data_IF_689400696156
#
_entry.id   IF_689400696156
#
_cell.length_a   1.000
_cell.length_b   1.000
_cell.length_c   1.000
_cell.angle_alpha   90.00
_cell.angle_beta   90.00
_cell.angle_gamma   90.00
#
_symmetry.space_group_name_H-M   'P 1'
#
loop_
_entity.id
_entity.type
_entity.pdbx_description
1 polymer ?
#
# COMPACT_ATOMS: atom_id res chain seq x y z
N UNK A 1 0.01 -13.49 36.25
CA UNK A 1 -0.07 -14.67 35.24
C UNK A 1 -0.23 -13.40 34.03
N UNK A 2 0.89 -14.04 32.95
CA UNK A 2 1.14 -13.27 31.31
C UNK A 2 -1.00 -13.95 30.86
N UNK A 3 -0.96 -12.93 29.70
CA UNK A 3 -1.98 -12.82 28.89
C UNK A 3 -2.37 -14.80 28.64
N UNK A 4 -0.94 -14.78 27.97
CA UNK A 4 -0.90 -16.17 27.45
C UNK A 4 -0.86 -17.36 28.68
N UNK A 5 -0.71 -17.03 29.72
CA UNK A 5 -0.90 -18.05 30.75
C UNK A 5 -1.95 -18.05 31.47
N UNK A 6 -2.86 -17.46 31.18
CA UNK A 6 -4.21 -17.34 31.25
C UNK A 6 -4.83 -17.92 30.00
N UNK A 7 -4.60 -17.25 28.89
CA UNK A 7 -4.99 -18.11 27.92
C UNK A 7 -5.19 -19.97 28.07
N UNK A 8 -3.63 -20.24 28.13
CA UNK A 8 -3.62 -21.71 28.29
C UNK A 8 -4.26 -22.69 29.06
N UNK A 9 -4.77 -21.94 30.13
CA UNK A 9 -5.68 -22.51 31.21
C UNK A 9 -6.97 -22.34 30.57
N UNK A 10 -7.84 -21.03 30.54
CA UNK A 10 -9.13 -20.85 30.18
C UNK A 10 -9.29 -22.22 28.80
N UNK A 11 -8.36 -22.30 27.57
CA UNK A 11 -8.36 -23.22 26.26
C UNK A 11 -8.42 -24.29 26.72
N UNK A 12 -7.75 -24.58 28.22
CA UNK A 12 -7.70 -26.01 28.46
C UNK A 12 -8.60 -26.69 29.44
N UNK A 13 -9.97 -25.73 29.89
CA UNK A 13 -10.98 -26.16 30.30
C UNK A 13 -11.83 -26.21 29.17
N UNK A 14 -11.92 -25.22 28.06
CA UNK A 14 -12.95 -25.52 26.70
C UNK A 14 -12.23 -26.71 26.05
N UNK A 15 -11.19 -26.84 25.96
CA UNK A 15 -10.66 -28.49 25.02
C UNK A 15 -11.08 -29.51 26.04
N UNK A 16 -10.60 -29.97 27.47
CA UNK A 16 -11.49 -30.63 28.43
C UNK A 16 -12.50 -30.96 28.00
N UNK A 17 -13.75 -29.93 27.70
CA UNK A 17 -15.25 -29.52 27.53
C UNK A 17 -15.63 -30.51 25.90
N UNK A 18 -14.48 -29.97 24.93
CA UNK A 18 -14.70 -30.41 23.91
C UNK A 18 -14.73 -31.45 23.63
N UNK A 19 -13.73 -32.57 24.31
CA UNK A 19 -13.38 -33.43 24.24
C UNK A 19 -14.40 -34.85 24.57
N UNK A 20 -14.43 -34.22 25.74
CA UNK A 20 -15.95 -35.06 26.15
C UNK A 20 -17.27 -35.06 25.02
N UNK A 21 -17.41 -33.89 24.39
CA UNK A 21 -18.64 -33.84 23.72
C UNK A 21 -18.35 -34.79 22.14
N UNK A 22 -16.89 -34.65 21.93
CA UNK A 22 -16.59 -35.42 20.51
C UNK A 22 -16.20 -36.58 20.97
N UNK A 23 -16.21 -37.35 21.81
CA UNK A 23 -16.27 -38.70 22.43
C UNK A 23 -17.73 -39.33 22.45
N UNK A 24 -18.44 -38.62 22.71
CA UNK A 24 -19.90 -39.49 23.06
C UNK A 24 -19.82 -40.05 21.96
N UNK A 25 -20.44 -41.21 22.25
CA UNK A 25 -21.31 -42.52 21.84
C UNK A 25 -22.72 -42.80 21.01
N UNK A 26 -23.54 -41.69 21.48
CA UNK A 26 -24.99 -40.96 20.66
C UNK A 26 -24.27 -39.82 19.45
N UNK A 27 -23.67 -38.88 19.31
CA UNK A 27 -23.18 -38.03 18.43
C UNK A 27 -22.79 -36.84 19.73
N UNK A 28 -22.57 -35.65 19.64
CA UNK A 28 -22.08 -34.04 20.18
C UNK A 28 -23.48 -33.45 19.86
N UNK A 29 -23.55 -32.66 21.69
CA UNK A 29 -24.63 -31.86 21.48
C UNK A 29 -23.98 -30.80 20.31
N UNK A 30 -24.45 -30.76 19.27
CA UNK A 30 -24.58 -29.46 18.60
C UNK A 30 -24.32 -28.10 18.81
N UNK A 31 -25.31 -27.82 19.26
CA UNK A 31 -25.18 -26.13 19.97
C UNK A 31 -24.47 -26.11 20.98
N UNK A 32 -24.01 -26.72 21.88
CA UNK A 32 -22.77 -27.17 23.06
C UNK A 32 -21.27 -26.74 22.08
N UNK A 33 -21.10 -27.68 21.26
CA UNK A 33 -20.15 -28.05 20.48
C UNK A 33 -19.69 -26.38 19.61
N UNK A 34 -20.71 -25.75 19.40
CA UNK A 34 -20.61 -24.59 18.44
C UNK A 34 -20.25 -23.55 19.36
N UNK A 35 -20.87 -23.80 20.59
CA UNK A 35 -20.97 -22.63 21.92
C UNK A 35 -18.84 -22.36 22.17
N UNK A 36 -19.00 -23.75 22.60
CA UNK A 36 -17.16 -23.67 22.65
C UNK A 36 -16.16 -23.76 21.70
N UNK A 37 -16.55 -24.13 20.44
CA UNK A 37 -15.41 -23.70 19.53
C UNK A 37 -15.09 -22.62 19.48
N UNK A 38 -16.41 -21.48 19.61
CA UNK A 38 -16.65 -20.09 19.37
C UNK A 38 -16.04 -19.53 20.48
N UNK A 39 -16.19 -20.25 21.82
CA UNK A 39 -16.10 -19.22 22.58
C UNK A 39 -14.07 -19.54 22.80
N UNK A 40 -13.88 -20.66 22.58
CA UNK A 40 -12.32 -21.04 22.11
C UNK A 40 -11.16 -19.92 21.45
N UNK A 41 -11.93 -20.00 20.25
CA UNK A 41 -11.90 -19.27 19.28
C UNK A 41 -11.76 -17.23 20.38
N UNK A 42 -12.40 -16.82 20.66
CA UNK A 42 -12.54 -15.59 21.31
C UNK A 42 -11.25 -15.20 22.03
N UNK A 43 -11.18 -16.78 22.89
CA UNK A 43 -10.02 -16.38 24.11
C UNK A 43 -8.77 -16.57 23.54
N UNK A 44 -8.64 -17.08 22.03
CA UNK A 44 -7.52 -17.37 21.54
C UNK A 44 -7.32 -15.93 20.56
N UNK A 45 -8.03 -14.95 20.04
CA UNK A 45 -7.93 -14.19 19.46
C UNK A 45 -7.64 -12.75 20.44
N UNK A 46 -8.41 -12.95 21.91
CA UNK A 46 -8.25 -11.92 22.81
C UNK A 46 -6.77 -11.85 23.42
N UNK A 47 -6.39 -13.19 23.30
CA UNK A 47 -4.56 -13.75 23.72
C UNK A 47 -3.37 -13.22 22.71
N UNK A 48 -3.93 -12.78 21.26
CA UNK A 48 -3.54 -12.42 20.27
C UNK A 48 -2.43 -13.71 19.39
N UNK A 49 -3.39 -14.94 19.70
CA UNK A 49 -2.67 -16.26 19.53
C UNK A 49 -3.49 -16.49 17.91
N UNK A 50 -3.02 -15.80 16.96
CA UNK A 50 -3.90 -16.08 16.24
C UNK A 50 -4.13 -17.59 15.01
N UNK A 51 -3.13 -18.13 15.32
CA UNK A 51 -2.85 -19.66 14.51
C UNK A 51 -4.12 -20.44 15.13
N UNK A 52 -4.22 -20.27 16.60
CA UNK A 52 -5.05 -20.99 17.40
C UNK A 52 -6.50 -20.82 17.19
N UNK A 53 -6.90 -19.24 16.95
CA UNK A 53 -7.87 -18.96 16.53
C UNK A 53 -8.20 -19.57 15.15
N UNK A 54 -7.39 -19.79 14.05
CA UNK A 54 -8.11 -20.07 13.05
C UNK A 54 -8.43 -21.34 13.13
N UNK A 55 -7.35 -22.45 14.04
CA UNK A 55 -8.30 -23.97 14.08
C UNK A 55 -9.35 -23.98 14.59
N UNK A 56 -9.39 -23.21 15.96
CA UNK A 56 -10.48 -22.97 16.65
C UNK A 56 -11.78 -22.67 15.43
N UNK A 57 -11.71 -21.79 14.72
CA UNK A 57 -12.48 -21.38 13.67
C UNK A 57 -13.42 -22.55 12.54
N UNK A 58 -12.32 -23.52 12.47
CA UNK A 58 -12.41 -24.31 11.44
C UNK A 58 -13.14 -25.50 12.71
N UNK A 59 -12.93 -25.77 13.31
CA UNK A 59 -13.85 -26.33 14.23
C UNK A 59 -14.71 -25.76 14.54
N UNK A 60 -15.45 -24.76 14.45
CA UNK A 60 -16.75 -23.99 14.55
C UNK A 60 -17.42 -24.32 13.45
N UNK A 61 -16.74 -24.37 12.11
CA UNK A 61 -17.57 -24.17 10.84
C UNK A 61 -18.17 -25.58 10.54
N UNK A 62 -16.75 -26.79 11.34
CA UNK A 62 -17.18 -27.77 11.16
C UNK A 62 -18.39 -28.15 11.91
N UNK A 63 -18.18 -28.32 13.28
CA UNK A 63 -19.24 -28.06 14.41
C UNK A 63 -20.81 -27.80 13.42
N UNK A 64 -20.84 -26.34 12.71
CA UNK A 64 -21.71 -25.49 12.24
C UNK A 64 -22.29 -26.44 10.64
N UNK A 65 -21.52 -27.14 10.42
CA UNK A 65 -21.52 -28.18 8.84
C UNK A 65 -22.34 -29.57 9.68
N UNK A 66 -21.92 -29.98 10.76
CA UNK A 66 -23.08 -30.88 11.26
C UNK A 66 -23.93 -30.33 12.12
N UNK A 67 -24.95 -28.95 12.72
CA UNK A 67 -25.28 -28.28 12.96
C UNK A 67 -26.62 -28.62 12.19
N UNK A 68 -26.07 -28.12 11.21
CA UNK A 68 -27.05 -27.77 9.59
C UNK A 68 -27.43 -29.48 8.97
N UNK A 69 -27.25 -30.53 9.30
CA UNK A 69 -27.01 -31.72 8.26
C UNK A 69 -26.46 -31.68 7.20
N UNK A 70 -25.08 -30.66 6.77
CA UNK A 70 -24.20 -30.66 5.38
C UNK A 70 -23.39 -31.84 5.73
N UNK A 71 -22.97 -32.16 6.81
CA UNK A 71 -21.89 -33.13 7.11
C UNK A 71 -22.18 -34.11 8.07
N UNK A 72 -22.90 -35.54 7.88
CA UNK A 72 -23.22 -36.57 8.69
C UNK A 72 -22.04 -36.92 9.85
N UNK A 73 -22.47 -36.73 10.85
CA UNK A 73 -21.63 -37.43 11.97
C UNK A 73 -21.46 -38.74 12.00
N UNK A 74 -20.38 -39.33 11.45
CA UNK A 74 -19.85 -40.72 11.20
C UNK A 74 -18.62 -41.21 11.69
N UNK A 75 -18.37 -41.91 11.80
CA UNK A 75 -17.02 -42.62 12.48
C UNK A 75 -15.62 -41.66 12.04
N UNK A 76 -15.70 -41.08 10.80
CA UNK A 76 -14.71 -40.16 9.59
C UNK A 76 -14.76 -39.10 10.87
N UNK A 77 -16.01 -38.68 10.34
CA UNK A 77 -15.88 -36.81 11.04
C UNK A 77 -15.78 -37.32 12.70
N UNK A 78 -15.97 -37.74 13.43
CA UNK A 78 -15.56 -38.49 15.31
C UNK A 78 -14.44 -38.20 15.04
N UNK A 79 -13.86 -38.92 14.33
CA UNK A 79 -12.31 -39.25 14.63
C UNK A 79 -11.51 -37.88 13.93
N UNK A 80 -11.80 -36.88 12.91
CA UNK A 80 -11.56 -35.58 12.64
C UNK A 80 -11.51 -34.68 13.57
N UNK A 81 -12.79 -34.43 14.25
CA UNK A 81 -13.17 -34.14 15.07
C UNK A 81 -12.21 -33.96 16.60
N UNK A 82 -11.72 -35.44 17.25
CA UNK A 82 -10.96 -36.04 17.82
C UNK A 82 -9.66 -35.25 17.59
N UNK A 83 -9.39 -36.12 16.83
CA UNK A 83 -7.68 -34.89 16.67
C UNK A 83 -7.68 -34.12 16.35
N UNK A 84 -8.70 -32.73 15.93
CA UNK A 84 -8.39 -31.74 16.16
C UNK A 84 -8.14 -31.45 17.63
N UNK A 85 -9.17 -31.78 18.48
CA UNK A 85 -8.79 -31.28 19.44
C UNK A 85 -7.56 -31.76 20.49
N UNK A 86 -6.87 -32.64 20.12
CA UNK A 86 -5.85 -33.16 20.54
C UNK A 86 -4.90 -32.03 19.85
N UNK A 87 -4.58 -32.30 18.25
CA UNK A 87 -3.74 -31.24 18.22
C UNK A 87 -4.01 -29.68 18.71
N UNK A 88 -5.18 -28.97 18.70
CA UNK A 88 -5.49 -27.79 19.97
C UNK A 88 -4.97 -27.86 20.95
N UNK A 89 -5.26 -29.41 21.85
CA UNK A 89 -4.18 -29.42 22.88
C UNK A 89 -2.45 -29.09 22.90
N UNK A 90 -2.22 -29.63 22.11
CA UNK A 90 -0.54 -29.39 21.64
C UNK A 90 -0.42 -27.74 21.67
N UNK A 91 -0.69 -27.40 20.59
CA UNK A 91 -0.21 -26.38 20.52
C UNK A 91 -0.95 -25.31 21.32
N UNK A 92 -2.45 -25.86 22.83
CA UNK A 92 -1.89 -24.45 23.73
C UNK A 92 -0.86 -24.90 24.57
N UNK A 93 -0.78 -25.78 24.56
CA UNK A 93 0.78 -26.41 25.74
C UNK A 93 2.15 -25.45 24.70
N UNK A 94 2.31 -25.19 23.44
CA UNK A 94 3.61 -24.85 23.21
C UNK A 94 3.29 -23.23 22.75
N UNK A 95 2.42 -22.75 23.33
CA UNK A 95 2.01 -21.15 23.20
C UNK A 95 3.13 -20.30 24.05
N UNK A 96 4.20 -21.20 24.23
CA UNK A 96 5.27 -20.15 25.10
C UNK A 96 6.31 -20.56 24.05
N UNK A 97 6.73 -21.30 23.58
CA UNK A 97 7.45 -21.86 22.63
C UNK A 97 7.41 -22.28 21.46
N UNK A 98 7.19 -21.42 20.52
CA UNK A 98 6.00 -21.58 19.02
C UNK A 98 7.50 -21.56 18.29
N UNK A 99 7.22 -22.71 17.14
CA UNK A 99 8.01 -22.40 15.78
C UNK A 99 7.36 -23.00 14.74
N UNK A 100 8.28 -23.33 13.35
CA UNK A 100 7.26 -23.55 12.22
C UNK A 100 6.69 -24.84 12.33
N UNK A 101 6.76 -25.85 12.75
CA UNK A 101 6.50 -27.00 13.09
C UNK A 101 4.89 -26.94 13.71
N UNK A 102 5.02 -25.72 14.84
CA UNK A 102 3.25 -25.55 14.85
C UNK A 102 2.85 -24.86 14.29
N UNK A 103 3.12 -23.97 13.75
CA UNK A 103 2.96 -23.18 11.99
C UNK A 103 2.05 -24.62 11.37
N UNK A 104 3.07 -25.19 10.79
CA UNK A 104 2.64 -26.32 10.34
C UNK A 104 1.31 -27.07 10.31
N UNK A 105 1.69 -27.67 11.52
CA UNK A 105 0.66 -28.42 12.80
C UNK A 105 -0.76 -27.60 12.54
N UNK A 106 -1.21 -26.51 12.93
CA UNK A 106 -2.07 -25.48 13.17
C UNK A 106 -2.67 -25.23 11.90
N UNK A 107 -2.42 -25.41 10.80
CA UNK A 107 -2.38 -25.15 9.09
C UNK A 107 -2.99 -26.20 8.73
N UNK A 108 -2.30 -27.54 8.95
CA UNK A 108 -3.32 -28.62 8.25
C UNK A 108 -4.41 -29.16 9.50
N UNK A 109 -4.39 -28.97 10.46
CA UNK A 109 -5.72 -29.09 11.55
C UNK A 109 -6.69 -28.45 10.90
N UNK A 110 -6.68 -27.17 10.23
CA UNK A 110 -7.58 -25.91 10.17
C UNK A 110 -7.68 -26.63 8.34
N UNK A 111 -6.66 -27.19 7.90
CA UNK A 111 -7.42 -27.55 6.57
C UNK A 111 -8.51 -29.42 6.40
N UNK A 112 -7.97 -29.53 7.04
CA UNK A 112 -8.93 -31.27 7.58
C UNK A 112 -9.53 -30.72 8.26
N UNK A 113 -9.98 -30.11 8.98
CA UNK A 113 -11.35 -29.71 9.31
C UNK A 113 -12.64 -28.63 8.37
N UNK A 114 -12.12 -27.92 8.19
CA UNK A 114 -12.75 -27.15 6.71
C UNK A 114 -13.41 -28.12 6.18
N UNK A 115 -11.79 -29.05 5.20
CA UNK A 115 -12.75 -29.97 4.26
C UNK A 115 -13.56 -31.01 4.70
N UNK A 116 -13.89 -31.45 5.94
CA UNK A 116 -14.73 -31.92 6.40
C UNK A 116 -15.76 -31.70 6.66
N UNK A 117 -15.83 -29.74 6.88
CA UNK A 117 -17.37 -29.00 6.63
C UNK A 117 -17.90 -28.96 5.58
N UNK A 118 -16.88 -29.81 4.54
CA UNK A 118 -17.58 -29.35 2.96
C UNK A 118 -17.33 -27.73 2.39
N UNK A 119 -16.65 -27.37 3.47
CA UNK A 119 -15.71 -25.91 3.04
C UNK A 119 -14.19 -26.57 2.41
N UNK A 120 -14.67 -27.08 1.33
CA UNK A 120 -13.37 -27.04 0.26
C UNK A 120 -12.89 -26.03 -0.05
N UNK A 121 -11.42 -26.10 0.27
CA UNK A 121 -10.41 -24.86 -0.12
C UNK A 121 -11.01 -24.96 -1.96
N UNK A 122 -11.35 -23.45 -2.21
CA UNK A 122 -11.58 -23.64 -4.00
C UNK A 122 -9.72 -24.00 -3.89
N UNK A 123 -9.97 -25.19 -4.79
CA UNK A 123 -8.55 -25.59 -4.83
C UNK A 123 -7.39 -24.48 -4.84
N UNK A 124 -6.78 -24.85 -4.15
CA UNK A 124 -5.19 -24.31 -3.80
C UNK A 124 -5.07 -25.60 -5.71
N UNK A 125 -4.41 -24.69 -6.85
CA UNK A 125 -3.84 -25.44 -7.27
C UNK A 125 -2.87 -25.34 -7.23
N UNK A 126 -1.59 -26.05 -7.55
CA UNK A 126 -0.14 -26.65 -7.90
C UNK A 126 0.69 -25.16 -8.06
N UNK A 127 2.36 -24.76 -7.79
CA UNK A 127 2.93 -24.29 -7.59
C UNK A 127 3.08 -23.41 -8.82
N UNK A 128 1.86 -23.00 -9.74
CA UNK A 128 2.21 -21.93 -10.85
C UNK A 128 0.62 -21.44 -11.35
N UNK A 129 0.32 -21.00 -9.93
CA UNK A 129 -0.80 -19.55 -10.05
C UNK A 129 0.26 -18.86 -9.09
N UNK A 130 0.76 -17.70 -9.66
CA UNK A 130 1.37 -16.20 -9.12
C UNK A 130 0.21 -15.36 -9.46
N UNK A 131 -0.67 -15.24 -8.40
CA UNK A 131 -1.99 -14.73 -8.35
C UNK A 131 -2.54 -14.31 -7.01
N UNK A 132 -3.31 -13.30 -6.63
CA UNK A 132 -4.27 -13.20 -5.75
C UNK A 132 -5.89 -14.05 -5.69
N UNK A 133 -5.91 -14.02 -4.51
CA UNK A 133 -6.81 -15.27 -4.47
C UNK A 133 -8.26 -14.71 -5.03
N UNK A 134 -9.63 -15.45 -4.81
CA UNK A 134 -10.33 -15.08 -5.33
C UNK A 134 -11.42 -14.00 -4.97
N UNK A 135 -11.69 -14.19 -3.42
CA UNK A 135 -11.67 -13.22 -2.38
C UNK A 135 -11.69 -12.14 -2.61
N UNK A 136 -9.64 -11.91 -2.03
CA UNK A 136 -9.27 -10.74 -2.25
C UNK A 136 -9.59 -9.88 -4.10
N UNK A 137 -9.32 -10.77 -4.61
CA UNK A 137 -9.78 -10.22 -5.73
C UNK A 137 -10.79 -9.28 -6.65
N UNK A 138 -11.94 -9.89 -6.06
CA UNK A 138 -13.63 -9.39 -5.54
C UNK A 138 -13.56 -7.99 -5.20
N UNK A 139 -13.06 -8.38 -3.95
CA UNK A 139 -12.76 -7.12 -2.97
C UNK A 139 -11.97 -6.40 -3.95
N UNK A 140 -10.85 -6.09 -4.18
CA UNK A 140 -10.16 -5.39 -4.83
C UNK A 140 -10.56 -4.51 -5.92
N UNK A 141 -11.43 -5.55 -6.97
CA UNK A 141 -12.42 -4.67 -8.31
C UNK A 141 -13.44 -4.12 -7.73
N UNK A 142 -14.42 -4.73 -6.69
CA UNK A 142 -15.58 -3.91 -6.01
C UNK A 142 -14.71 -2.06 -5.19
N UNK A 143 -13.92 -2.32 -4.27
CA UNK A 143 -13.46 -1.29 -3.81
C UNK A 143 -12.59 -0.27 -4.90
N UNK A 144 -11.92 -0.27 -5.70
CA UNK A 144 -11.38 0.41 -7.20
C UNK A 144 -12.33 0.63 -7.94
N UNK A 145 -13.30 0.20 -8.08
CA UNK A 145 -14.64 0.86 -8.97
C UNK A 145 -15.21 1.47 -8.13
N UNK A 146 -15.57 1.44 -6.87
CA UNK A 146 -15.87 2.51 -6.01
C UNK A 146 -14.80 4.36 -5.84
N UNK A 147 -13.48 3.75 -5.73
CA UNK A 147 -12.68 4.64 -5.80
C UNK A 147 -12.51 5.53 -7.48
N UNK A 148 -12.86 4.61 -8.26
CA UNK A 148 -12.63 5.36 -9.41
C UNK A 148 -13.87 5.84 -9.79
N UNK A 149 -15.39 5.41 -9.18
CA UNK A 149 -16.36 6.30 -9.72
C UNK A 149 -16.71 7.61 -8.61
N UNK A 150 -15.55 7.90 -7.75
CA UNK A 150 -15.59 9.03 -6.99
C UNK A 150 -14.78 9.77 -7.38
N UNK A 151 -13.73 9.38 -8.45
CA UNK A 151 -12.49 10.04 -8.98
C UNK A 151 -13.35 10.95 -9.96
N UNK A 152 -13.73 10.07 -10.59
CA UNK A 152 -14.95 10.78 -11.77
C UNK A 152 -15.81 11.81 -11.35
N UNK A 153 -16.64 11.43 -10.11
CA UNK A 153 -17.56 12.67 -9.83
C UNK A 153 -16.46 13.88 -9.07
N UNK A 154 -15.01 13.82 -8.76
CA UNK A 154 -14.33 15.00 -8.50
C UNK A 154 -14.00 15.22 -9.81
N UNK A 155 -13.02 14.90 -10.46
CA UNK A 155 -12.82 15.65 -12.28
C UNK A 155 -14.14 16.18 -12.55
N UNK A 156 -15.29 15.51 -12.35
CA UNK A 156 -16.80 16.66 -13.10
C UNK A 156 -16.55 17.48 -12.51
N UNK A 157 -16.80 17.64 -11.21
CA UNK A 157 -17.29 18.96 -10.19
C UNK A 157 -16.05 19.47 -10.28
N UNK A 158 -14.82 19.63 -10.37
CA UNK A 158 -13.52 20.54 -10.34
C UNK A 158 -13.80 21.12 -11.82
N UNK A 159 -14.34 20.52 -13.24
CA UNK A 159 -14.51 21.26 -14.44
C UNK A 159 -15.72 21.83 -14.30
N UNK A 160 -17.10 21.59 -13.66
CA UNK A 160 -18.22 22.44 -13.48
C UNK A 160 -17.71 23.97 -11.78
N UNK A 161 -16.34 23.63 -12.01
CA UNK A 161 -16.41 24.57 -10.49
C UNK A 161 -17.27 24.65 -9.43
N UNK A 162 -17.74 23.46 -8.89
CA UNK A 162 -18.47 23.31 -8.09
C UNK A 162 -18.26 22.29 -7.34
N UNK A 163 -16.38 22.52 -6.33
CA UNK A 163 -15.93 21.51 -5.64
C UNK A 163 -16.14 21.84 -4.09
N UNK A 164 -16.23 20.95 -3.43
CA UNK A 164 -16.06 21.35 -1.67
C UNK A 164 -15.43 20.35 -1.69
N UNK A 165 -14.75 20.98 0.10
CA UNK A 165 -13.42 20.29 0.36
C UNK A 165 -13.94 18.88 1.24
N UNK A 166 -15.16 19.09 1.10
CA UNK A 166 -16.20 17.54 1.72
C UNK A 166 -15.55 16.77 0.82
N UNK A 167 -15.85 16.77 -0.82
CA UNK A 167 -15.82 15.51 -1.75
C UNK A 167 -14.75 15.17 -1.48
N UNK A 168 -13.33 15.90 -1.20
CA UNK A 168 -12.01 15.17 -1.40
C UNK A 168 -11.50 14.66 0.16
N UNK A 169 -12.25 15.13 1.32
CA UNK A 169 -11.95 14.38 2.22
C UNK A 169 -13.43 12.73 2.33
N UNK A 170 -14.35 12.76 1.61
CA UNK A 170 -15.02 11.54 0.77
C UNK A 170 -14.56 11.02 -0.02
N UNK A 171 -13.57 11.27 -0.98
CA UNK A 171 -12.80 10.64 -1.82
C UNK A 171 -11.46 9.77 -0.57
N UNK A 172 -11.16 10.55 0.08
CA UNK A 172 -9.92 9.99 0.68
C UNK A 172 -10.22 8.82 1.70
N UNK A 173 -11.89 8.88 2.15
CA UNK A 173 -12.42 7.69 3.09
C UNK A 173 -12.19 6.41 2.31
N UNK A 174 -13.09 6.86 0.94
CA UNK A 174 -13.35 5.85 0.06
C UNK A 174 -12.38 5.13 -0.17
N UNK A 175 -11.12 5.91 -0.20
CA UNK A 175 -9.85 5.02 -0.67
C UNK A 175 -8.99 3.77 0.51
N UNK A 176 -9.37 4.18 2.03
CA UNK A 176 -8.61 3.85 2.95
C UNK A 176 -8.75 2.19 3.07
N UNK A 177 -9.82 1.80 2.26
CA UNK A 177 -9.73 0.19 2.25
C UNK A 177 -8.64 -0.98 1.38
N UNK A 178 -7.92 0.25 0.58
CA UNK A 178 -7.49 -0.46 -0.56
C UNK A 178 -5.72 0.04 -0.02
N UNK A 179 -5.91 0.47 1.00
CA UNK A 179 -4.31 1.48 1.48
C UNK A 179 -3.21 -0.24 2.45
N UNK A 180 -4.63 -1.07 2.58
CA UNK A 180 -3.87 -2.02 3.46
C UNK A 180 -3.38 -3.42 2.67
N UNK A 181 -3.28 -3.48 1.25
CA UNK A 181 -3.59 -4.45 0.11
C UNK A 181 -1.66 -4.08 -0.71
N UNK A 182 -1.33 -3.02 0.06
CA UNK A 182 0.07 -2.05 -1.84
C UNK A 182 0.73 -3.20 -0.92
N UNK A 183 1.14 -4.26 -0.13
CA UNK A 183 2.36 -4.92 -0.27
C UNK A 183 2.39 -6.05 -1.16
N UNK A 184 0.78 -6.00 -2.14
CA UNK A 184 0.91 -7.09 -3.10
C UNK A 184 1.07 -6.63 -4.55
N UNK A 185 2.38 -7.24 -5.31
CA UNK A 185 2.93 -6.67 -6.44
C UNK A 185 1.83 -7.15 -7.50
N UNK A 186 0.87 -7.93 -7.28
CA UNK A 186 -0.35 -8.08 -8.33
C UNK A 186 -0.95 -7.22 -8.61
N UNK A 187 -1.29 -5.81 -7.04
CA UNK A 187 -2.57 -5.12 -7.58
C UNK A 187 -1.59 -3.87 -7.97
N UNK A 188 -0.08 -4.03 -8.31
CA UNK A 188 0.01 -2.97 -8.80
C UNK A 188 0.02 -2.58 -10.46
N UNK A 189 -0.73 -1.37 -10.95
CA UNK A 189 -0.31 -0.20 -10.49
C UNK A 189 -1.30 0.17 -9.58
N UNK A 190 -2.27 0.34 -8.80
CA UNK A 190 -3.01 0.41 -7.86
C UNK A 190 -2.75 1.28 -6.63
N UNK A 191 -1.46 0.96 -5.68
CA UNK A 191 -1.17 1.82 -4.81
C UNK A 191 -1.05 2.86 -5.18
N UNK A 192 0.02 2.45 -6.54
CA UNK A 192 0.99 3.91 -6.76
C UNK A 192 -0.03 5.03 -7.20
N UNK A 193 -0.84 4.59 -7.48
CA UNK A 193 -1.84 5.39 -8.16
C UNK A 193 -2.86 6.37 -7.22
N UNK A 194 -3.23 5.53 -6.16
CA UNK A 194 -4.33 5.71 -5.27
C UNK A 194 -3.09 6.93 -4.24
N UNK A 195 -1.53 6.55 -4.22
CA UNK A 195 -0.78 7.37 -3.43
C UNK A 195 -0.86 8.76 -4.26
N UNK A 196 -0.53 9.14 -5.52
CA UNK A 196 -0.43 10.15 -6.67
C UNK A 196 -1.53 10.91 -6.72
N UNK A 197 -2.96 10.45 -6.54
CA UNK A 197 -4.27 10.71 -6.30
C UNK A 197 -4.45 11.52 -4.74
N UNK A 198 -3.98 11.28 -3.51
CA UNK A 198 -4.26 11.25 -2.25
C UNK A 198 -3.28 12.78 -2.12
N UNK A 199 -2.10 12.91 -2.68
CA UNK A 199 -1.18 14.01 -3.17
C UNK A 199 -1.81 15.22 -4.39
N UNK A 200 -2.79 14.89 -4.93
CA UNK A 200 -2.95 15.80 -6.21
C UNK A 200 -4.12 16.51 -4.93
N UNK A 201 -4.86 15.42 -4.44
CA UNK A 201 -6.06 16.08 -3.47
C UNK A 201 -5.48 17.51 -2.60
N UNK A 202 -4.35 16.85 -2.22
CA UNK A 202 -3.72 18.17 -1.32
C UNK A 202 -2.90 19.34 -2.14
N UNK A 203 -2.73 19.38 -3.27
CA UNK A 203 -2.59 20.56 -4.21
C UNK A 203 -3.75 21.39 -4.46
N UNK A 204 -4.74 20.70 -4.58
CA UNK A 204 -6.02 20.88 -5.31
C UNK A 204 -6.92 21.93 -3.91
N UNK A 205 -6.48 21.66 -2.80
CA UNK A 205 -7.01 22.08 -1.44
C UNK A 205 -6.22 23.27 -1.36
N UNK A 206 -4.99 23.66 -2.13
CA UNK A 206 -4.14 24.73 -2.16
C UNK A 206 -4.16 26.28 -3.17
N UNK A 207 -5.45 25.66 -3.69
CA UNK A 207 -6.01 25.94 -4.74
C UNK A 207 -5.31 26.19 -6.10
N UNK A 208 -4.41 25.34 -6.19
CA UNK A 208 -3.66 25.30 -7.95
C UNK A 208 -4.35 24.34 -9.09
N UNK A 209 -4.04 24.66 -10.07
CA UNK A 209 -4.00 23.91 -11.46
C UNK A 209 -5.53 23.00 -11.24
N UNK A 210 -6.29 23.75 -11.09
CA UNK A 210 -7.57 23.10 -11.23
C UNK A 210 -8.17 22.42 -11.97
N UNK A 211 -8.14 22.28 -13.61
CA UNK A 211 -8.29 22.17 -15.05
C UNK A 211 -7.54 20.89 -14.84
N UNK A 212 -5.64 20.92 -14.53
CA UNK A 212 -4.83 20.14 -15.01
C UNK A 212 -5.58 19.00 -14.13
N UNK A 213 -6.21 19.20 -12.88
CA UNK A 213 -6.16 18.06 -11.90
C UNK A 213 -7.01 17.44 -12.18
N UNK A 214 -8.75 17.96 -13.04
CA UNK A 214 -9.27 17.67 -13.33
C UNK A 214 -9.36 16.48 -14.22
N UNK A 215 -8.23 16.76 -15.04
CA UNK A 215 -8.02 15.67 -15.84
C UNK A 215 -7.08 14.80 -15.62
N UNK A 216 -6.56 14.73 -14.38
CA UNK A 216 -5.79 14.18 -13.72
C UNK A 216 -6.44 12.78 -13.24
N UNK A 217 -7.64 13.11 -12.47
CA UNK A 217 -8.30 12.95 -11.40
C UNK A 217 -9.46 11.73 -12.54
N UNK A 218 -9.42 11.88 -13.67
CA UNK A 218 -10.57 11.42 -14.74
C UNK A 218 -9.72 9.90 -15.25
N UNK A 219 -8.21 11.04 -15.17
CA UNK A 219 -7.12 9.78 -15.82
C UNK A 219 -7.30 8.52 -15.01
N UNK A 220 -6.77 9.40 -13.24
CA UNK A 220 -6.72 8.13 -12.66
C UNK A 220 -8.28 7.06 -12.67
N UNK A 221 -9.53 7.59 -12.77
CA UNK A 221 -10.30 6.80 -12.22
C UNK A 221 -10.22 6.13 -13.62
N UNK A 222 -9.96 6.36 -15.15
CA UNK A 222 -9.97 5.11 -15.96
C UNK A 222 -9.02 4.32 -15.63
N UNK A 223 -7.46 4.53 -15.30
CA UNK A 223 -6.74 3.76 -14.75
C UNK A 223 -6.94 2.56 -13.28
N UNK A 224 -7.30 3.39 -13.19
CA UNK A 224 -8.70 1.79 -11.51
C UNK A 224 -9.33 1.21 -12.04
N UNK A 225 -10.23 1.43 -12.75
CA UNK A 225 -11.03 1.12 -14.01
C UNK A 225 -10.27 -0.09 -14.54
N UNK A 226 -9.69 0.47 -15.34
CA UNK A 226 -8.94 -0.81 -16.57
C UNK A 226 -8.11 -1.78 -15.33
N UNK A 227 -7.51 -1.77 -14.33
CA UNK A 227 -7.18 -2.33 -13.41
C UNK A 227 -7.77 -3.29 -12.92
N UNK A 228 -8.89 -3.07 -12.11
CA UNK A 228 -9.77 -3.80 -11.43
C UNK A 228 -10.44 -4.68 -12.73
N UNK A 229 -10.76 -4.41 -13.99
CA UNK A 229 -11.01 -5.22 -14.66
C UNK A 229 -10.09 -6.14 -15.14
N UNK A 230 -9.17 -6.03 -14.83
CA UNK A 230 -7.42 -6.96 -15.70
C UNK A 230 -7.29 -7.51 -14.18
N UNK A 231 -7.67 -7.23 -13.31
CA UNK A 231 -7.67 -7.78 -11.70
C UNK A 231 -8.64 -9.21 -12.12
N UNK A 232 -10.13 -8.51 -11.98
CA UNK A 232 -10.93 -9.82 -12.10
C UNK A 232 -10.77 -11.09 -12.99
N UNK A 233 -10.45 -10.36 -14.49
CA UNK A 233 -10.06 -11.41 -15.32
C UNK A 233 -8.82 -12.43 -15.73
N UNK A 234 -7.55 -11.73 -15.16
CA UNK A 234 -6.09 -12.23 -15.16
C UNK A 234 -5.75 -12.33 -13.75
N UNK A 235 -6.57 -12.09 -12.52
CA UNK A 235 -5.71 -12.14 -11.83
C UNK A 235 -4.32 -10.98 -11.21
N UNK A 236 -3.86 -10.40 -12.20
CA UNK A 236 -3.11 -8.92 -11.64
C UNK A 236 -3.64 -8.02 -12.84
N UNK A 237 -3.33 -7.11 -12.00
CA UNK A 237 -3.26 -5.22 -12.83
C UNK A 237 -2.28 -5.54 -13.72
N UNK A 238 -2.40 -5.14 -14.97
CA UNK A 238 -0.74 -4.38 -16.02
C UNK A 238 -1.08 -3.05 -15.71
N UNK A 239 0.63 -2.90 -14.76
CA UNK A 239 1.17 -1.68 -14.48
C UNK A 239 1.38 -0.57 -15.69
N UNK A 240 2.07 -1.10 -16.83
CA UNK A 240 2.22 -0.37 -18.21
C UNK A 240 0.69 -0.33 -19.12
N UNK A 241 -0.06 -0.66 -18.68
CA UNK A 241 -1.75 0.08 -19.00
C UNK A 241 -1.42 1.36 -19.80
N UNK A 242 -2.22 1.62 -20.77
CA UNK A 242 -2.02 2.86 -21.30
C UNK A 242 -2.16 4.33 -20.74
N UNK A 243 -3.58 3.79 -19.36
CA UNK A 243 -4.36 4.69 -18.53
C UNK A 243 -3.25 4.78 -17.59
N UNK A 244 -2.87 4.05 -17.08
CA UNK A 244 -1.71 3.99 -16.26
C UNK A 244 0.10 4.96 -16.47
N UNK A 245 0.32 4.46 -17.63
CA UNK A 245 1.13 5.62 -18.20
C UNK A 245 0.74 6.98 -18.73
N UNK A 246 -0.34 7.12 -19.23
CA UNK A 246 -0.90 8.73 -19.33
C UNK A 246 -0.95 9.46 -17.67
N UNK A 247 -1.47 8.54 -16.65
CA UNK A 247 -1.72 9.01 -15.73
C UNK A 247 -0.22 9.31 -15.04
N UNK A 248 0.54 8.70 -14.81
CA UNK A 248 2.21 9.08 -14.54
C UNK A 248 2.94 10.39 -15.25
N UNK A 249 2.65 10.11 -16.76
CA UNK A 249 2.97 11.19 -16.95
C UNK A 249 2.43 12.79 -17.13
N UNK A 250 1.23 12.61 -17.00
CA UNK A 250 0.30 13.99 -16.49
C UNK A 250 0.81 14.43 -14.53
N UNK A 251 1.06 13.36 -13.78
CA UNK A 251 1.13 13.33 -12.85
C UNK A 251 2.86 14.15 -12.37
N UNK A 252 3.16 13.83 -13.20
CA UNK A 252 4.82 14.35 -13.25
C UNK A 252 4.52 15.90 -13.91
N UNK A 253 3.92 16.01 -15.07
CA UNK A 253 4.21 17.45 -15.89
C UNK A 253 3.60 18.38 -14.12
N UNK A 254 2.67 18.01 -13.67
CA UNK A 254 1.89 19.09 -11.94
C UNK A 254 3.38 18.94 -11.38
N UNK A 255 3.64 17.92 -11.17
CA UNK A 255 4.89 18.29 -9.93
C UNK A 255 6.14 19.30 -10.51
N UNK A 256 6.35 19.20 -11.83
CA UNK A 256 7.34 19.80 -12.55
C UNK A 256 6.87 21.60 -12.27
N UNK A 257 4.86 21.15 -12.51
CA UNK A 257 4.62 23.10 -12.71
C UNK A 257 4.74 23.78 -11.68
N UNK A 258 5.06 23.41 -10.85
CA UNK A 258 5.18 24.06 -9.81
C UNK A 258 6.54 25.00 -9.62
N UNK A 259 6.96 25.58 -10.34
CA UNK A 259 7.70 26.53 -10.27
C UNK A 259 7.35 27.80 -10.00
N UNK A 260 8.35 28.10 -8.62
CA UNK A 260 8.18 28.77 -8.04
C UNK A 260 8.72 30.51 -8.98
N UNK A 261 7.86 31.04 -9.39
CA UNK A 261 7.89 32.26 -9.78
C UNK A 261 8.52 33.35 -8.89
N UNK A 262 9.44 33.67 -9.09
CA UNK A 262 10.47 34.62 -8.14
C UNK A 262 9.21 35.98 -7.52
N UNK A 263 8.49 36.67 -7.02
CA UNK A 263 7.92 38.09 -6.98
C UNK A 263 8.54 39.04 -7.79
N UNK A 264 9.97 38.83 -7.81
CA UNK A 264 10.38 40.15 -8.57
C UNK A 264 10.14 39.58 -10.27
N UNK A 265 9.77 39.00 -10.99
CA UNK A 265 9.25 38.48 -11.99
C UNK A 265 8.37 39.11 -12.46
N UNK A 266 7.25 39.33 -11.15
CA UNK A 266 6.13 40.19 -11.40
C UNK A 266 5.58 41.37 -11.75
N UNK A 267 7.05 42.19 -11.56
CA UNK A 267 7.15 43.31 -11.76
C UNK A 267 7.59 44.01 -13.04
N UNK A 268 7.78 45.46 -13.33
CA UNK A 268 7.72 45.90 -14.87
C UNK A 268 9.48 46.29 -14.41
N UNK A 269 10.09 46.46 -15.66
CA UNK A 269 11.20 46.79 -15.52
C UNK A 269 11.27 48.43 -15.25
N UNK A 270 10.68 49.41 -13.78
CA UNK A 270 10.95 50.45 -13.74
C UNK A 270 11.66 50.18 -12.67
N UNK A 271 12.33 51.53 -12.33
CA UNK A 271 13.27 51.69 -11.19
C UNK A 271 12.63 51.73 -9.79
N UNK A 272 11.85 51.25 -9.90
CA UNK A 272 10.75 51.62 -8.20
C UNK A 272 11.27 50.57 -7.19
N UNK A 273 10.87 51.17 -5.84
CA UNK A 273 11.26 49.93 -4.78
C UNK A 273 9.62 49.33 -4.86
N UNK A 274 9.76 47.38 -5.60
CA UNK A 274 8.88 46.85 -6.15
C UNK A 274 8.28 45.98 -5.47
N UNK A 275 9.40 46.01 -3.81
CA UNK A 275 8.79 45.48 -3.00
C UNK A 275 9.55 46.03 -1.50
N UNK A 276 7.84 46.18 -0.48
CA UNK A 276 8.63 47.05 0.53
C UNK A 276 8.17 45.79 2.04
N UNK A 277 9.55 45.51 2.50
CA UNK A 277 9.17 44.30 3.31
C UNK A 277 9.24 44.95 4.37
N UNK A 278 8.01 45.14 4.80
CA UNK A 278 7.88 45.33 5.91
C UNK A 278 8.37 44.05 7.10
N UNK A 279 9.42 44.32 7.93
CA UNK A 279 10.18 42.79 8.26
C UNK A 279 9.47 42.50 9.31
N UNK A 280 8.27 41.45 8.81
CA UNK A 280 7.89 39.94 9.46
C UNK A 280 8.82 39.17 9.43
N UNK A 281 9.34 38.71 10.50
CA UNK A 281 10.47 37.65 10.70
C UNK A 281 10.45 36.57 10.16
N UNK A 282 11.03 35.93 9.03
CA UNK A 282 10.91 34.86 8.00
C UNK A 282 10.58 33.75 9.24
N UNK A 283 9.65 32.99 8.70
CA UNK A 283 9.20 32.00 9.61
C UNK A 283 10.56 31.20 9.33
N UNK A 284 11.44 30.68 10.62
CA UNK A 284 12.59 30.04 10.93
C UNK A 284 12.25 28.93 10.59
N UNK A 285 13.27 28.11 9.49
CA UNK A 285 12.63 27.05 8.68
C UNK A 285 12.83 26.19 10.04
N UNK A 286 12.41 25.08 10.16
CA UNK A 286 12.24 23.67 10.88
C UNK A 286 13.45 23.36 11.18
N UNK A 287 14.71 23.48 11.98
CA UNK A 287 15.19 22.24 12.42
C UNK A 287 14.74 21.07 12.57
N UNK A 288 15.18 20.27 11.82
CA UNK A 288 14.85 18.70 11.31
C UNK A 288 14.97 18.27 12.60
N UNK A 289 14.19 17.63 13.27
CA UNK A 289 14.31 16.83 14.51
C UNK A 289 14.99 15.70 13.82
N UNK A 290 16.01 15.15 14.98
CA UNK A 290 17.07 14.02 14.80
C UNK A 290 15.87 12.73 14.53
N UNK A 291 14.70 12.53 15.48
CA UNK A 291 13.87 11.52 15.14
C UNK A 291 13.40 11.89 13.75
N UNK A 292 13.19 12.73 13.01
CA UNK A 292 12.54 12.97 11.36
C UNK A 292 13.69 12.99 10.64
N UNK A 293 14.73 12.93 10.89
CA UNK A 293 15.81 12.70 9.74
C UNK A 293 16.42 10.84 9.88
N UNK A 294 16.17 10.39 10.95
CA UNK A 294 16.03 8.73 10.93
C UNK A 294 14.81 8.39 10.48
N UNK A 295 13.72 9.38 10.36
CA UNK A 295 12.50 8.33 9.94
C UNK A 295 12.54 8.50 8.39
N UNK A 296 12.77 9.59 8.07
CA UNK A 296 13.12 10.11 6.45
C UNK A 296 13.98 9.20 5.90
N UNK A 297 15.30 8.48 6.64
CA UNK A 297 16.11 7.72 6.54
C UNK A 297 15.66 6.69 6.48
N UNK A 298 15.02 6.06 7.21
CA UNK A 298 14.26 4.52 6.76
C UNK A 298 13.65 4.92 5.64
N UNK A 299 12.56 5.56 5.74
CA UNK A 299 11.65 5.80 4.21
C UNK A 299 12.84 5.71 3.26
N UNK A 300 13.99 6.59 3.06
CA UNK A 300 14.49 6.29 1.61
C UNK A 300 15.06 4.92 1.57
N UNK A 301 15.52 4.29 2.42
CA UNK A 301 16.18 2.63 2.60
C UNK A 301 14.89 2.13 1.78
N UNK A 302 13.61 2.04 2.23
CA UNK A 302 12.58 1.35 1.73
C UNK A 302 12.11 1.68 0.86
N UNK A 303 12.26 2.63 -0.15
CA UNK A 303 11.81 2.97 -1.49
C UNK A 303 13.07 2.85 -2.30
N UNK A 304 13.89 2.99 -1.73
CA UNK A 304 15.20 2.61 -2.49
C UNK A 304 14.91 0.94 -2.93
N UNK A 305 14.71 0.20 -2.20
CA UNK A 305 14.94 -1.45 -2.17
C UNK A 305 12.85 -1.60 -2.98
N UNK A 306 12.35 -1.07 -2.62
CA UNK A 306 10.74 -0.85 -3.82
C UNK A 306 10.59 -0.64 -5.10
N UNK A 307 11.95 0.91 -5.34
CA UNK A 307 12.39 1.06 -6.53
C UNK A 307 12.94 -0.23 -7.35
N UNK A 308 14.11 -1.17 -6.62
CA UNK A 308 14.51 -2.35 -7.54
C UNK A 308 13.85 -3.30 -7.79
N UNK A 309 12.89 -3.64 -6.56
CA UNK A 309 12.23 -4.68 -6.96
C UNK A 309 11.02 -4.10 -7.86
N UNK A 310 10.83 -3.24 -8.36
CA UNK A 310 9.65 -2.51 -9.54
C UNK A 310 9.72 -3.48 -10.65
N UNK A 311 8.97 -4.20 -11.45
CA UNK A 311 9.33 -5.03 -12.57
C UNK A 311 9.14 -3.76 -13.86
N UNK A 312 8.25 -3.01 -13.47
CA UNK A 312 7.54 -2.62 -14.84
C UNK A 312 8.26 -0.78 -14.50
N UNK A 313 8.44 -0.32 -15.63
CA UNK A 313 8.98 1.00 -15.79
C UNK A 313 7.71 2.50 -15.52
N UNK A 314 6.84 1.88 -15.40
CA UNK A 314 5.22 2.72 -15.24
C UNK A 314 5.63 2.75 -13.31
N UNK A 315 5.63 1.43 -12.93
CA UNK A 315 5.97 1.44 -11.56
C UNK A 315 6.71 1.92 -10.91
N UNK A 316 8.17 2.01 -11.57
CA UNK A 316 9.54 2.72 -10.95
C UNK A 316 9.07 4.10 -11.09
N UNK A 317 8.53 5.02 -12.48
CA UNK A 317 8.17 6.43 -12.43
C UNK A 317 7.18 6.53 -11.30
N UNK A 318 6.06 5.89 -11.10
CA UNK A 318 5.20 6.11 -10.17
C UNK A 318 5.69 6.23 -8.33
N UNK A 319 6.72 5.47 -8.22
CA UNK A 319 7.37 5.00 -6.59
C UNK A 319 8.14 6.31 -6.67
N UNK A 320 9.25 6.96 -8.08
CA UNK A 320 10.15 7.84 -8.00
C UNK A 320 9.28 9.24 -7.84
N UNK A 321 8.14 9.42 -8.84
CA UNK A 321 7.35 10.61 -8.21
C UNK A 321 6.67 10.49 -6.65
N UNK A 322 6.82 9.04 -6.18
CA UNK A 322 6.39 9.36 -4.83
C UNK A 322 7.13 10.15 -3.94
N UNK A 323 8.47 10.32 -4.67
CA UNK A 323 9.79 11.05 -3.52
C UNK A 323 9.65 12.24 -3.78
N UNK A 324 9.42 12.97 -4.51
CA UNK A 324 8.92 14.07 -4.48
C UNK A 324 8.31 14.73 -3.58
N UNK A 325 7.66 14.62 -2.68
CA UNK A 325 6.99 15.23 -1.44
C UNK A 325 8.01 15.16 -0.84
N UNK A 326 8.98 13.57 -0.05
CA UNK A 326 10.01 13.72 0.63
C UNK A 326 10.97 14.18 0.68
N UNK A 327 11.39 14.72 -0.62
CA UNK A 327 12.64 15.95 -1.17
C UNK A 327 12.41 16.79 -0.67
N UNK A 328 10.76 17.65 -0.90
CA UNK A 328 10.53 19.10 -0.99
C UNK A 328 10.44 18.97 0.75
N UNK A 329 10.11 18.49 1.48
CA UNK A 329 10.44 18.25 3.04
C UNK A 329 11.47 18.37 3.05
N UNK A 330 12.26 17.45 3.31
CA UNK A 330 13.87 17.32 3.18
C UNK A 330 14.74 18.59 2.69
N UNK A 331 14.03 19.93 1.30
CA UNK A 331 14.79 20.86 1.16
C UNK A 331 14.04 22.25 1.74
N UNK A 332 12.98 22.12 2.46
CA UNK A 332 12.59 22.99 3.62
C UNK A 332 13.28 23.15 4.77
N UNK A 333 14.10 22.21 5.15
CA UNK A 333 15.38 22.05 6.57
C UNK A 333 16.42 23.29 5.78
N UNK A 334 16.18 24.00 7.75
CA UNK A 334 17.57 24.77 7.40
C UNK A 334 18.18 24.87 8.96
N UNK A 335 18.94 25.63 9.09
CA UNK A 335 19.78 26.01 10.32
C UNK A 335 21.50 25.23 10.22
N UNK A 336 21.68 24.22 10.19
CA UNK A 336 23.01 24.17 10.28
C UNK A 336 23.74 23.33 9.01
N UNK A 337 25.11 22.40 9.02
CA UNK A 337 25.91 22.35 7.99
C UNK A 337 24.98 20.62 7.41
N UNK A 338 24.77 20.32 8.38
CA UNK A 338 23.51 18.90 7.95
C UNK A 338 22.50 19.05 7.42
N UNK A 339 21.62 20.40 7.64
CA UNK A 339 20.47 20.42 7.01
C UNK A 339 20.46 20.97 5.78
N UNK A 340 21.69 22.27 5.61
CA UNK A 340 22.15 22.36 4.57
C UNK A 340 22.89 21.18 3.42
N UNK A 341 23.41 20.71 3.28
CA UNK A 341 23.94 19.12 3.07
C UNK A 341 22.67 18.60 2.91
N UNK A 342 21.35 18.12 3.38
CA UNK A 342 20.08 17.25 3.51
C UNK A 342 19.75 18.43 2.06
N UNK A 343 19.46 19.70 2.03
CA UNK A 343 18.88 20.55 1.30
C UNK A 343 19.11 20.19 -0.11
N UNK A 344 20.97 20.51 0.04
CA UNK A 344 20.99 20.41 -1.50
C UNK A 344 20.98 18.76 -1.74
N UNK A 345 21.02 17.68 -1.29
CA UNK A 345 20.65 16.37 -1.84
C UNK A 345 19.34 16.31 -2.24
N UNK A 346 18.78 16.54 -1.27
CA UNK A 346 17.26 17.03 -1.76
C UNK A 346 16.81 17.32 -3.11
N UNK A 347 17.30 18.39 -3.92
CA UNK A 347 16.81 19.29 -4.78
C UNK A 347 18.07 18.41 -5.88
N UNK A 348 19.16 18.07 -5.36
CA UNK A 348 19.64 16.59 -6.58
C UNK A 348 18.68 15.87 -6.90
N UNK A 349 18.14 15.14 -5.86
CA UNK A 349 17.18 14.19 -6.25
C UNK A 349 16.07 14.53 -6.74
N UNK A 350 15.27 15.44 -6.38
CA UNK A 350 14.17 16.43 -7.28
C UNK A 350 15.05 16.10 -9.23
N UNK A 351 15.71 17.01 -9.22
CA UNK A 351 16.24 16.96 -10.63
C UNK A 351 16.67 15.61 -11.06
N UNK A 352 17.08 14.52 -10.11
CA UNK A 352 17.71 13.00 -10.56
C UNK A 352 16.14 12.62 -11.20
N UNK A 353 15.44 12.63 -10.49
CA UNK A 353 13.66 12.57 -11.01
C UNK A 353 13.16 13.02 -12.22
N UNK A 354 13.11 14.18 -12.42
CA UNK A 354 12.45 15.26 -13.64
C UNK A 354 13.42 14.84 -14.53
N UNK A 355 14.79 14.35 -15.07
CA UNK A 355 15.72 13.53 -15.77
C UNK A 355 15.45 12.24 -16.03
N UNK A 356 14.40 11.74 -15.70
CA UNK A 356 13.96 10.12 -15.82
C UNK A 356 15.71 9.34 -15.09
N UNK A 357 16.09 9.41 -14.31
CA UNK A 357 17.22 8.93 -13.67
C UNK A 357 17.05 7.37 -13.07
N UNK A 358 15.25 7.45 -11.94
CA UNK A 358 14.75 6.51 -11.57
C UNK A 358 14.32 5.40 -12.52
N UNK A 359 14.36 5.60 -13.52
CA UNK A 359 13.91 4.81 -15.13
C UNK A 359 15.04 4.49 -15.22
N UNK A 360 15.93 5.00 -16.02
CA UNK A 360 17.64 4.74 -17.11
C UNK A 360 18.42 4.12 -16.47
N UNK A 361 18.80 4.51 -15.08
CA UNK A 361 19.50 4.78 -14.08
C UNK A 361 19.61 4.10 -12.51
N UNK A 362 17.90 2.86 -12.56
CA UNK A 362 17.53 2.91 -11.23
C UNK A 362 18.73 1.91 -9.71
N UNK A 363 19.31 1.12 -10.64
CA UNK A 363 19.91 0.93 -9.57
C UNK A 363 21.34 1.48 -9.09
N UNK A 364 21.98 2.89 -9.73
CA UNK A 364 22.45 3.94 -9.33
C UNK A 364 21.88 4.74 -8.31
N UNK A 365 20.47 4.87 -9.04
CA UNK A 365 19.94 6.27 -7.93
C UNK A 365 19.08 5.46 -6.77
N UNK A 366 18.66 4.05 -6.49
CA UNK A 366 18.31 3.35 -5.18
C UNK A 366 19.57 3.31 -4.36
N UNK A 367 20.85 3.15 -4.90
CA UNK A 367 22.25 2.98 -4.19
C UNK A 367 22.40 3.88 -3.76
N UNK A 368 22.40 5.24 -4.22
CA UNK A 368 21.63 7.09 -3.49
C UNK A 368 21.30 6.61 -2.93
N UNK A 369 20.04 6.48 -3.03
CA UNK A 369 18.66 6.60 -1.78
C UNK A 369 19.42 5.98 -0.83
N UNK A 370 19.63 4.15 -0.63
CA UNK A 370 20.02 3.85 0.12
C UNK A 370 21.04 4.16 1.05
N UNK A 371 22.22 4.93 0.31
CA UNK A 371 23.45 5.46 1.13
C UNK A 371 22.94 7.00 1.94
N UNK A 372 22.14 7.67 1.47
CA UNK A 372 21.38 9.04 2.07
C UNK A 372 20.45 8.44 3.36
N UNK A 373 20.07 7.67 3.21
CA UNK A 373 19.08 6.64 4.24
C UNK A 373 19.57 5.93 5.29
N UNK A 374 20.91 5.88 5.02
CA UNK A 374 21.76 5.26 6.60
C UNK A 374 22.91 6.67 7.33
N UNK A 375 23.33 7.57 6.32
CA UNK A 375 23.45 8.52 6.66
C UNK A 375 22.38 9.37 7.57
N UNK A 376 21.33 9.04 7.27
CA UNK A 376 20.12 10.50 8.17
C UNK A 376 19.94 8.93 9.21
N UNK A 377 19.68 7.66 8.68
CA UNK A 377 19.55 6.84 10.33
C UNK A 377 20.76 6.94 11.51
N UNK A 378 21.87 7.43 10.81
CA UNK A 378 23.08 7.50 11.85
C UNK A 378 23.20 8.59 12.67
N UNK A 379 22.19 9.80 12.42
CA UNK A 379 22.23 11.44 12.64
C UNK A 379 22.17 10.98 14.64
N UNK A 380 21.64 10.29 15.02
CA UNK A 380 21.18 9.82 16.15
C UNK A 380 23.26 9.53 17.10
N UNK A 381 24.10 9.19 16.24
CA UNK A 381 25.14 8.99 16.97
C UNK A 381 26.36 9.20 16.26
N UNK A 382 26.24 10.53 14.99
CA UNK A 382 27.18 10.71 14.31
C UNK A 382 27.16 12.29 14.75
N UNK A 383 28.59 13.42 14.36
CA UNK A 383 28.61 14.48 14.48
C UNK A 383 28.25 15.03 12.78
N UNK A 384 27.28 15.99 13.35
CA UNK A 384 26.40 16.55 12.09
C UNK A 384 27.71 17.27 11.07
N UNK A 385 28.72 17.58 11.26
CA UNK A 385 29.73 18.07 9.70
C UNK A 385 30.23 17.03 9.57
N UNK A 386 30.59 15.50 9.61
CA UNK A 386 30.77 14.58 9.26
C UNK A 386 29.54 13.54 8.44
N UNK A 387 28.27 14.07 8.93
CA UNK A 387 27.53 13.62 7.85
C UNK A 387 26.85 14.38 7.39
N UNK A 388 27.47 15.52 6.78
CA UNK A 388 26.97 16.62 6.19
C UNK A 388 28.20 16.47 4.75
N UNK A 389 29.80 16.08 5.18
CA UNK A 389 30.76 15.64 4.36
C UNK A 389 30.13 14.55 3.67
N UNK A 390 29.84 13.25 4.51
CA UNK A 390 29.22 12.32 3.43
C UNK A 390 28.21 12.34 2.60
N UNK A 391 27.32 13.54 3.27
CA UNK A 391 26.14 13.49 2.29
C UNK A 391 26.29 14.20 0.95
N UNK A 392 27.17 15.02 1.16
CA UNK A 392 27.82 15.98 -0.14
C UNK A 392 28.68 14.95 -0.98
N UNK A 393 28.85 13.94 -0.55
CA UNK A 393 29.58 13.00 -2.03
C UNK A 393 28.71 12.00 -2.26
N UNK A 394 27.61 12.27 -1.42
CA UNK A 394 26.31 10.73 -2.25
C UNK A 394 25.83 11.71 -3.29
N UNK A 395 25.64 13.21 -3.01
CA UNK A 395 25.21 14.18 -3.89
C UNK A 395 25.66 14.55 -5.56
N UNK A 396 26.91 14.63 -4.95
CA UNK A 396 27.93 14.77 -6.08
C UNK A 396 28.22 13.71 -7.26
N UNK A 397 27.73 12.20 -7.00
CA UNK A 397 27.70 11.11 -7.39
C UNK A 397 26.11 10.98 -7.93
N UNK A 398 24.92 11.61 -7.04
CA UNK A 398 23.63 11.68 -7.72
C UNK A 398 23.41 12.74 -8.56
N UNK A 399 24.09 13.81 -8.70
CA UNK A 399 24.25 14.72 -10.04
C UNK A 399 25.10 14.40 -10.97
N UNK A 400 26.19 13.26 -11.03
CA UNK A 400 26.61 12.61 -12.19
C UNK A 400 25.77 11.35 -12.51
N UNK A 401 25.14 11.52 -12.34
CA UNK A 401 23.97 10.21 -13.05
C UNK A 401 23.50 10.85 -14.44
N UNK A 402 23.78 10.43 -15.46
CA UNK A 402 23.50 10.83 -16.62
C UNK A 402 22.17 11.70 -16.92
N UNK A 403 21.72 12.61 -17.22
CA UNK A 403 20.17 12.90 -17.95
C UNK A 403 19.79 12.01 -18.49
N UNK A 404 18.65 11.13 -18.46
CA UNK A 404 17.93 10.04 -19.64
C UNK A 404 17.51 10.74 -20.76
N UNK A 405 17.66 10.49 -22.08
CA UNK A 405 17.26 10.63 -23.41
C UNK A 405 15.16 10.70 -22.76
N UNK A 406 14.52 11.78 -23.48
CA UNK A 406 13.33 11.88 -22.78
C UNK A 406 12.48 10.93 -23.91
N UNK A 407 11.69 10.33 -23.36
CA UNK A 407 10.87 9.25 -23.49
C UNK A 407 10.53 9.24 -25.08
N UNK A 408 11.00 8.94 -26.20
CA UNK A 408 10.12 8.71 -27.53
C UNK A 408 8.85 8.74 -27.42
N UNK A 409 8.07 10.19 -27.79
CA UNK A 409 6.75 10.16 -28.23
C UNK A 409 6.33 8.59 -28.79
N UNK A 410 5.33 8.38 -28.37
CA UNK A 410 4.58 6.85 -29.55
C UNK A 410 3.90 7.68 -30.16
N UNK A 411 3.91 6.59 -31.41
CA UNK A 411 3.53 7.19 -32.57
C UNK A 411 2.24 7.64 -32.13
N UNK A 412 1.29 8.64 -32.83
CA UNK A 412 0.17 8.98 -32.92
C UNK A 412 -0.47 7.80 -33.38
N UNK A 413 -1.39 7.02 -32.92
CA UNK A 413 -2.39 5.45 -33.34
C UNK A 413 -2.88 6.35 -34.44
N UNK A 414 -3.29 5.74 -35.94
CA UNK A 414 -3.71 6.52 -36.77
C UNK A 414 -5.70 6.56 -36.73
N UNK A 415 -6.13 7.84 -36.69
CA UNK A 415 -7.47 8.01 -36.48
C UNK A 415 -8.30 7.13 -37.68
N UNK A 416 -8.91 6.35 -36.69
CA UNK A 416 -9.66 5.50 -37.56
C UNK A 416 -11.14 5.65 -36.82
N UNK A 417 -11.47 6.62 -37.08
CA UNK A 417 -12.75 7.19 -36.75
C UNK A 417 -13.62 8.41 -38.04
N UNK A 418 -13.21 7.82 -39.54
CA UNK A 418 -14.30 8.17 -40.68
C UNK A 418 -15.52 8.42 -40.02
N UNK A 419 -15.91 9.42 -40.37
CA UNK A 419 -17.97 9.37 -39.68
C UNK A 419 -18.50 9.04 -41.25
N UNK A 420 -19.34 8.59 -41.00
CA UNK A 420 -20.29 8.56 -42.70
C UNK A 420 -20.71 9.80 -43.11
N UNK A 421 -20.64 9.77 -44.28
CA UNK A 421 -21.13 10.96 -44.62
C UNK A 421 -23.06 10.92 -45.06
N UNK A 422 -23.62 11.95 -44.49
CA UNK A 422 -25.10 11.82 -44.25
C UNK A 422 -26.02 12.25 -45.50
N UNK A 423 -26.54 11.20 -45.73
CA UNK A 423 -27.27 11.02 -47.55
C UNK A 423 -28.23 12.44 -48.06
N UNK A 424 -27.56 13.11 -48.73
CA UNK A 424 -28.27 14.31 -49.32
C UNK A 424 -29.60 14.07 -49.80
N UNK A 425 -30.56 15.02 -49.57
CA UNK A 425 -31.80 15.14 -50.44
C UNK A 425 -31.33 15.87 -51.98
#
# INVERSE_FOLDING_TARGET
>A
MGLKEFFAMEASEYLDRLDVIVSSTTGPNRVELIRLARALRGSALMANEHQIGEVAAALENFARAIGEDRTPWNESAKQIAIHAVDDLRVLVRKVGDWSDVEDAMAAATADELNTAAGISKVSTPSPQQTGIDSGTRAFVARECALVASALHAVAKSLQQQHHSPEQFDELLKVMQPLRGLAVLPEISPIPEVLEGVERAAGIVQRGDHRNDMAFLFDTAARALTNASQEIVAAGSARPDSPEAREFASRFGSILDSSEVVPIQSLFHDDDGPHILEAGTPAAVPGRLAQLELVAHGEHLKQAADELERAQWDTQRELRALALTSTFRSLQSAAGGPLETAVAKFAGAAQNAVARGAPLQHTEQFAAQMRETGAILTSSAESEPTDLALRLSQVTAVLEAIPAGAPASTAEPVPDHLSRPAAPSA
#
